data_IF_412939187020
#
_entry.id   IF_412939187020
#
_cell.length_a   1.000
_cell.length_b   1.000
_cell.length_c   1.000
_cell.angle_alpha   90.00
_cell.angle_beta   90.00
_cell.angle_gamma   90.00
#
_symmetry.space_group_name_H-M   'P 1'
#
loop_
_entity.id
_entity.type
_entity.pdbx_description
1 polymer ?
#
# COMPACT_ATOMS: atom_id res chain seq x y z
N UNK A 1 -11.09 -4.90 9.77
CA UNK A 1 -10.08 -4.41 10.43
C UNK A 1 -8.84 -5.20 9.49
N UNK A 2 -8.11 -5.20 9.71
CA UNK A 2 -6.69 -5.82 8.63
C UNK A 2 -7.06 -7.35 8.57
N UNK A 3 -7.23 -7.86 9.44
CA UNK A 3 -7.40 -9.41 9.77
C UNK A 3 -8.49 -9.91 8.68
N UNK A 4 -9.75 -9.32 9.12
CA UNK A 4 -10.83 -9.06 7.86
C UNK A 4 -10.40 -9.07 6.16
N UNK A 5 -9.06 -8.37 5.96
CA UNK A 5 -9.15 -7.45 4.67
C UNK A 5 -8.36 -8.82 4.05
N UNK A 6 -6.90 -9.49 4.90
CA UNK A 6 -6.41 -10.37 4.39
C UNK A 6 -6.77 -11.69 4.05
N UNK A 7 -8.19 -12.00 5.18
CA UNK A 7 -9.06 -13.31 4.64
C UNK A 7 -9.59 -13.15 3.21
N UNK A 8 -10.09 -12.11 2.87
CA UNK A 8 -10.69 -11.60 1.65
C UNK A 8 -9.74 -11.64 0.50
N UNK A 9 -9.20 -10.63 0.81
CA UNK A 9 -8.15 -10.87 -0.31
C UNK A 9 -6.97 -11.49 -0.51
N UNK A 10 -6.50 -11.91 0.44
CA UNK A 10 -5.53 -13.03 0.06
C UNK A 10 -4.06 -12.48 0.92
N UNK A 11 -3.77 -11.12 1.00
CA UNK A 11 -3.00 -10.13 1.13
C UNK A 11 -3.37 -8.88 2.24
N UNK A 12 -2.13 -8.52 2.56
CA UNK A 12 -1.97 -7.25 3.29
C UNK A 12 -2.04 -5.74 2.65
N UNK A 13 -2.08 -6.24 1.09
CA UNK A 13 -2.08 -4.80 0.06
C UNK A 13 -2.65 -3.66 0.23
N UNK A 14 -3.33 -3.04 1.36
CA UNK A 14 -4.24 -2.49 1.46
C UNK A 14 -3.70 -0.74 0.72
N UNK A 15 -4.78 -0.19 0.07
CA UNK A 15 -4.68 1.42 -0.44
C UNK A 15 -4.21 1.92 0.45
N UNK A 16 -3.32 3.28 0.24
CA UNK A 16 -3.40 4.75 1.30
C UNK A 16 -4.48 4.81 1.35
N UNK A 17 -5.45 5.69 0.18
CA UNK A 17 -6.91 6.20 -0.02
C UNK A 17 -7.55 4.71 -0.25
N UNK A 18 -8.41 3.52 1.07
CA UNK A 18 -9.11 2.77 0.94
C UNK A 18 -10.12 3.63 1.19
N UNK A 19 -11.13 3.20 0.40
CA UNK A 19 -12.83 3.69 0.41
C UNK A 19 -13.59 3.09 1.51
N UNK A 20 -13.37 1.98 2.01
CA UNK A 20 -14.46 1.64 3.25
C UNK A 20 -13.84 1.48 4.35
N UNK A 21 -12.38 1.97 4.09
CA UNK A 21 -11.55 2.52 4.98
C UNK A 21 -10.35 3.08 5.77
N UNK A 22 -10.17 4.43 5.06
CA UNK A 22 -9.29 5.42 4.56
C UNK A 22 -8.57 5.15 6.33
N UNK A 23 -8.75 4.81 7.50
CA UNK A 23 -8.24 5.16 8.74
C UNK A 23 -7.15 3.59 8.84
N UNK A 24 -7.61 2.75 8.36
CA UNK A 24 -6.85 1.23 8.16
C UNK A 24 -5.83 1.30 7.14
N UNK A 25 -6.21 2.27 5.91
CA UNK A 25 -5.01 2.29 4.63
C UNK A 25 -3.92 3.23 5.27
N UNK A 26 -4.18 4.45 5.73
CA UNK A 26 -3.40 5.19 6.40
C UNK A 26 -2.81 4.53 7.34
N UNK A 27 -2.93 3.73 8.51
CA UNK A 27 -2.37 3.21 9.71
C UNK A 27 -1.75 1.73 9.30
N UNK A 28 -1.87 1.23 7.86
CA UNK A 28 -0.82 0.44 7.03
C UNK A 28 0.11 0.66 6.30
N UNK A 29 -0.07 2.11 5.90
CA UNK A 29 0.80 3.38 5.12
C UNK A 29 2.13 3.45 6.46
N UNK A 30 1.58 3.78 7.22
CA UNK A 30 2.31 4.25 8.69
C UNK A 30 2.91 3.27 8.79
N UNK A 31 2.88 1.95 9.05
CA UNK A 31 3.33 0.71 9.66
C UNK A 31 5.05 0.89 8.71
N UNK A 32 4.73 0.56 7.57
CA UNK A 32 5.30 0.41 6.45
C UNK A 32 6.59 1.43 6.59
N UNK A 33 6.33 2.49 6.82
CA UNK A 33 7.25 3.77 7.03
C UNK A 33 7.87 3.45 8.29
N UNK A 34 7.46 3.43 9.15
CA UNK A 34 8.52 3.00 10.42
C UNK A 34 9.62 1.62 10.26
N UNK A 35 8.98 0.80 9.91
CA UNK A 35 9.46 -0.39 9.44
C UNK A 35 11.02 -0.22 8.41
N UNK A 36 10.22 0.89 7.37
CA UNK A 36 11.09 0.97 6.62
C UNK A 36 12.40 2.29 7.37
N UNK A 37 12.12 3.00 8.05
CA UNK A 37 12.84 4.09 8.75
C UNK A 37 14.01 2.98 10.06
N UNK A 38 13.87 2.13 10.60
CA UNK A 38 14.18 0.71 11.56
C UNK A 38 14.99 0.31 10.48
N UNK A 39 14.71 -0.36 9.00
CA UNK A 39 15.76 -0.99 8.09
C UNK A 39 16.95 0.00 7.66
N UNK A 40 16.49 1.42 7.21
CA UNK A 40 17.51 2.13 6.40
C UNK A 40 18.82 2.66 8.15
N UNK A 41 18.41 2.55 8.89
CA UNK A 41 19.04 2.53 10.09
C UNK A 41 19.58 3.99 10.02
N UNK A 42 18.61 5.03 10.96
CA UNK A 42 19.39 6.49 11.40
C UNK A 42 20.40 6.26 11.81
N UNK A 43 21.65 6.44 11.44
CA UNK A 43 23.10 6.53 12.03
C UNK A 43 23.00 8.22 13.11
N UNK A 44 23.18 8.38 14.72
CA UNK A 44 23.35 9.58 15.42
C UNK A 44 24.61 9.88 14.70
N UNK A 45 24.72 11.20 14.73
CA UNK A 45 26.18 11.70 14.75
C UNK A 45 27.38 10.69 15.21
N UNK A 46 27.54 10.01 15.96
CA UNK A 46 28.00 9.16 16.39
C UNK A 46 28.28 7.62 15.65
N UNK A 47 27.64 7.49 14.75
CA UNK A 47 27.65 6.57 14.02
C UNK A 47 26.59 5.25 14.34
N UNK A 48 26.32 5.34 15.70
CA UNK A 48 25.18 4.18 15.91
C UNK A 48 24.16 4.54 15.43
N UNK A 49 23.08 3.10 15.03
CA UNK A 49 21.74 3.34 15.11
C UNK A 49 21.43 4.20 16.11
N UNK A 50 20.36 5.00 15.51
CA UNK A 50 19.43 6.05 16.12
C UNK A 50 18.47 5.13 16.56
N UNK A 51 18.08 3.64 16.19
CA UNK A 51 16.61 3.08 16.54
C UNK A 51 17.23 1.86 17.25
N UNK A 52 16.82 1.66 18.61
CA UNK A 52 16.74 0.81 19.40
C UNK A 52 15.95 0.07 19.44
N UNK A 53 15.46 -1.38 18.94
CA UNK A 53 14.38 -2.11 19.14
C UNK A 53 14.70 -3.23 20.09
N UNK A 54 14.03 -3.15 21.32
CA UNK A 54 13.78 -4.12 22.33
C UNK A 54 11.82 -4.21 22.63
N UNK A 55 12.12 -5.65 22.38
CA UNK A 55 10.79 -6.54 23.13
C UNK A 55 9.53 -5.43 23.58
N UNK A 56 9.93 -4.07 24.48
CA UNK A 56 9.32 -3.30 25.60
C UNK A 56 9.66 -2.04 25.10
N UNK A 57 9.94 -1.37 24.26
CA UNK A 57 10.69 0.13 23.96
C UNK A 57 11.09 0.13 22.51
N UNK A 58 10.51 0.86 21.86
CA UNK A 58 11.12 1.63 20.44
C UNK A 58 10.64 2.88 20.20
N UNK A 59 11.74 3.54 19.93
CA UNK A 59 11.79 4.98 19.95
C UNK A 59 11.23 5.13 18.23
N UNK A 60 10.89 3.91 17.59
CA UNK A 60 10.28 4.54 16.46
C UNK A 60 9.25 4.04 15.88
N UNK A 61 8.49 3.65 17.18
CA UNK A 61 6.96 3.93 17.63
C UNK A 61 6.35 2.66 16.91
N UNK A 62 7.02 1.12 16.91
CA UNK A 62 6.84 0.15 16.39
C UNK A 62 7.59 -0.69 16.83
N UNK A 63 7.15 -1.58 17.72
CA UNK A 63 7.80 -3.06 18.53
C UNK A 63 7.84 -4.19 17.74
N UNK A 64 9.06 -4.74 18.59
CA UNK A 64 9.36 -6.17 17.72
C UNK A 64 8.19 -7.77 18.11
N UNK A 65 7.26 -7.02 18.71
CA UNK A 65 5.71 -7.54 18.84
C UNK A 65 5.10 -7.53 17.98
N UNK A 66 4.82 -6.46 17.90
CA UNK A 66 3.70 -5.72 16.80
C UNK A 66 4.34 -6.04 15.37
N UNK A 67 5.80 -5.87 15.04
CA UNK A 67 6.12 -6.27 13.15
C UNK A 67 6.07 -7.89 14.10
N UNK A 68 6.29 -9.27 14.20
CA UNK A 68 5.72 -10.29 14.64
C UNK A 68 4.43 -10.82 14.48
N UNK A 69 2.99 -10.15 14.61
CA UNK A 69 1.66 -10.72 15.07
C UNK A 69 1.96 -9.98 13.41
N UNK A 70 2.44 -8.68 12.89
CA UNK A 70 2.30 -8.61 11.56
C UNK A 70 2.72 -9.92 10.25
N UNK A 71 4.31 -9.97 10.70
CA UNK A 71 4.57 -11.22 9.58
C UNK A 71 4.05 -12.40 9.85
N UNK A 72 3.39 -12.70 11.11
CA UNK A 72 2.48 -13.52 11.39
C UNK A 72 1.01 -13.95 10.22
N UNK A 73 1.10 -12.76 10.02
CA UNK A 73 -0.14 -12.55 8.83
C UNK A 73 0.03 -12.28 7.35
N UNK A 74 1.25 -12.77 7.50
CA UNK A 74 1.71 -12.09 5.66
C UNK A 74 2.02 -10.82 5.33
N UNK A 75 1.88 -9.60 6.53
CA UNK A 75 2.09 -8.33 6.21
C UNK A 75 3.59 -7.96 5.56
N UNK A 76 3.03 -7.65 3.90
CA UNK A 76 3.91 -7.42 2.92
C UNK A 76 4.69 -5.46 3.25
N UNK A 77 5.81 -5.36 4.09
CA UNK A 77 6.35 -4.31 4.62
C UNK A 77 6.85 -3.42 3.30
N UNK A 78 7.58 -4.18 2.15
CA UNK A 78 7.72 -3.36 1.08
C UNK A 78 6.89 -3.80 -0.22
N UNK A 79 6.27 -3.19 -0.49
CA UNK A 79 5.38 -4.03 -2.12
C UNK A 79 6.56 -3.73 -3.39
N UNK A 80 6.62 -4.59 -4.25
CA UNK A 80 7.60 -4.53 -5.06
C UNK A 80 6.96 -3.40 -6.21
N UNK A 81 7.96 -2.70 -7.02
CA UNK A 81 7.21 -2.00 -8.31
C UNK A 81 6.02 -2.75 -8.93
N UNK A 82 6.97 -4.18 -9.44
CA UNK A 82 5.80 -4.57 -10.42
C UNK A 82 4.28 -4.96 -9.83
N UNK A 83 4.64 -5.43 -8.28
CA UNK A 83 3.18 -5.68 -7.86
C UNK A 83 2.15 -4.40 -7.90
N UNK A 84 2.63 -3.41 -7.67
CA UNK A 84 2.28 -1.73 -7.99
C UNK A 84 1.76 -1.63 -9.15
N UNK A 85 2.31 -1.49 -10.18
CA UNK A 85 2.11 -1.49 -11.40
C UNK A 85 0.69 -2.64 -11.73
N UNK A 86 1.56 -4.02 -11.14
CA UNK A 86 -0.10 -4.88 -12.05
C UNK A 86 -0.84 -4.47 -11.34
N UNK A 87 -1.60 -4.15 -9.55
CA UNK A 87 -2.69 -3.33 -9.24
C UNK A 87 -2.88 -2.11 -9.74
N UNK A 88 -2.32 -1.22 -10.10
CA UNK A 88 -2.88 0.19 -11.22
C UNK A 88 -3.32 -0.73 -12.55
N UNK A 89 -2.68 -1.30 -12.99
CA UNK A 89 -2.73 -1.93 -14.14
C UNK A 89 -4.39 -2.37 -14.42
N UNK A 90 -4.70 -3.46 -13.12
CA UNK A 90 -6.09 -3.94 -13.04
C UNK A 90 -7.22 -3.10 -12.61
N UNK A 91 -7.13 -2.19 -12.26
CA UNK A 91 -8.07 -1.19 -11.83
C UNK A 91 -8.46 0.03 -13.01
N UNK A 92 -6.90 0.21 -13.88
CA UNK A 92 -7.50 0.45 -15.49
C UNK A 92 -8.08 0.17 -16.07
N UNK A 93 -7.87 -1.50 -16.25
CA UNK A 93 -8.75 -2.70 -16.76
C UNK A 93 -10.13 -2.53 -16.51
N UNK A 94 -10.35 -1.99 -15.04
CA UNK A 94 -12.08 -2.25 -14.72
C UNK A 94 -12.67 -0.68 -15.21
N UNK A 95 -11.82 0.20 -14.92
CA UNK A 95 -12.18 1.63 -15.93
C UNK A 95 -12.52 1.78 -17.03
N UNK A 96 -11.84 0.80 -17.56
CA UNK A 96 -11.73 1.01 -19.72
C UNK A 96 -13.16 -0.42 -19.75
N UNK A 97 -13.09 -1.28 -18.50
CA UNK A 97 -14.62 -2.21 -18.87
C UNK A 97 -15.58 -1.39 -18.43
N UNK A 98 -15.82 -0.34 -17.86
CA UNK A 98 -16.99 0.62 -17.83
C UNK A 98 -16.99 1.74 -18.72
N UNK A 99 -16.26 1.39 -18.91
CA UNK A 99 -16.34 2.30 -20.01
C UNK A 99 -17.31 2.12 -21.45
N UNK A 100 -16.31 0.61 -21.85
CA UNK A 100 -16.45 0.01 -22.84
C UNK A 100 -17.97 -0.38 -23.00
N UNK A 101 -18.70 -0.86 -21.20
CA UNK A 101 -20.41 -0.79 -21.00
C UNK A 101 -21.27 0.27 -21.71
N UNK A 102 -20.63 1.34 -21.34
CA UNK A 102 -21.46 2.63 -21.38
C UNK A 102 -21.33 2.69 -22.69
N UNK A 103 -20.22 3.07 -23.63
CA UNK A 103 -20.06 3.60 -24.83
C UNK A 103 -20.47 3.07 -26.27
N UNK A 104 -20.07 1.41 -25.66
CA UNK A 104 -20.24 0.12 -26.78
C UNK A 104 -18.56 0.13 -27.14
N UNK A 105 -17.43 1.06 -26.98
CA UNK A 105 -16.57 0.66 -27.39
C UNK A 105 -15.08 0.86 -26.79
N UNK A 106 -14.00 0.82 -27.03
CA UNK A 106 -12.80 1.22 -26.45
C UNK A 106 -11.77 2.45 -26.59
N UNK A 107 -12.50 3.23 -27.61
CA UNK A 107 -12.13 4.09 -28.05
C UNK A 107 -12.25 5.91 -27.00
N UNK A 108 -11.24 5.39 -25.74
CA UNK A 108 -11.46 6.06 -25.17
C UNK A 108 -10.64 7.75 -25.55
N UNK A 109 -11.42 8.78 -25.43
CA UNK A 109 -10.91 10.25 -25.86
C UNK A 109 -9.70 10.34 -24.58
N UNK A 110 -8.54 10.84 -25.36
CA UNK A 110 -7.31 11.95 -24.65
C UNK A 110 -7.95 12.38 -23.81
N UNK A 111 -8.68 13.38 -24.11
CA UNK A 111 -8.95 13.81 -23.11
C UNK A 111 -10.01 13.54 -22.34
N UNK A 112 -10.75 12.79 -22.32
CA UNK A 112 -11.98 12.05 -21.68
C UNK A 112 -12.43 13.18 -20.17
N UNK A 113 -13.48 13.91 -20.22
CA UNK A 113 -13.70 14.80 -19.33
C UNK A 113 -14.05 14.05 -17.89
N UNK A 114 -14.76 12.92 -17.69
CA UNK A 114 -15.04 12.29 -16.30
C UNK A 114 -13.76 11.60 -16.02
N UNK A 115 -13.11 11.04 -16.78
CA UNK A 115 -11.55 10.38 -16.20
C UNK A 115 -10.19 10.97 -17.29
N UNK A 116 -9.95 11.65 -17.17
CA UNK A 116 -8.53 12.47 -18.16
C UNK A 116 -7.98 11.40 -18.04
N UNK A 117 -7.84 10.77 -17.05
CA UNK A 117 -6.21 9.61 -16.81
C UNK A 117 -6.58 8.41 -17.82
N UNK A 118 -7.87 8.01 -17.83
CA UNK A 118 -8.16 6.94 -18.43
C UNK A 118 -7.67 6.88 -19.86
N UNK A 119 -8.18 7.82 -20.84
CA UNK A 119 -7.82 8.31 -21.83
C UNK A 119 -5.81 8.77 -22.21
N UNK A 120 -5.64 9.56 -21.06
CA UNK A 120 -3.93 9.20 -21.23
C UNK A 120 -3.02 7.71 -20.86
N UNK A 121 -4.13 6.69 -20.36
CA UNK A 121 -3.40 5.04 -20.39
C UNK A 121 -3.85 4.10 -21.48
N UNK A 122 -4.85 4.38 -22.33
CA UNK A 122 -4.72 3.40 -23.60
C UNK A 122 -4.44 4.14 -24.80
#
# INVERSE_FOLDING_TARGET
>A
DLVSYVKEFGHARIPNRFADNSALGYWVMTQRSRYTKIQNGKKNQNGNQSCILTEKNSSCGITIEQIQLLNNIGFEWRIGRRIRNNEIWKRRYGDLVSYAIAFGNTKVPQNFPPDPSLGRWV
#
